data_IF_748528196542
#
_entry.id   IF_748528196542
#
_cell.length_a   1.000
_cell.length_b   1.000
_cell.length_c   1.000
_cell.angle_alpha   90.00
_cell.angle_beta   90.00
_cell.angle_gamma   90.00
#
_symmetry.space_group_name_H-M   'P 1'
#
loop_
_entity.id
_entity.type
_entity.pdbx_description
1 polymer ?
#
# COMPACT_ATOMS: atom_id res chain seq x y z
N UNK A 1 -19.14 -10.24 23.78
CA UNK A 1 -19.32 -9.09 23.08
C UNK A 1 -18.07 -7.91 22.52
N UNK A 2 -17.42 -10.06 21.80
CA UNK A 2 -15.88 -9.37 21.56
C UNK A 2 -15.82 -10.42 20.06
N UNK A 3 -16.93 -10.44 19.20
CA UNK A 3 -16.75 -11.30 18.39
C UNK A 3 -16.79 -10.59 16.79
N UNK A 4 -17.66 -9.40 16.78
CA UNK A 4 -18.11 -8.89 15.62
C UNK A 4 -16.98 -7.58 15.18
N UNK A 5 -15.70 -7.67 15.91
CA UNK A 5 -14.81 -6.68 15.16
C UNK A 5 -14.03 -7.51 13.94
N UNK A 6 -14.30 -8.37 13.74
CA UNK A 6 -13.07 -9.44 13.02
C UNK A 6 -13.49 -9.95 11.98
N UNK A 7 -14.66 -9.23 11.59
CA UNK A 7 -15.26 -9.71 9.84
C UNK A 7 -15.39 -8.47 9.09
N UNK A 8 -15.44 -7.15 9.52
CA UNK A 8 -14.96 -5.70 8.78
C UNK A 8 -13.97 -5.61 8.01
N UNK A 9 -12.44 -6.09 8.51
CA UNK A 9 -11.73 -5.57 7.87
C UNK A 9 -11.03 -6.23 6.36
N UNK A 10 -11.77 -7.84 6.79
CA UNK A 10 -11.64 -8.20 5.50
C UNK A 10 -12.42 -8.39 4.14
N UNK A 11 -13.53 -7.33 4.01
CA UNK A 11 -14.32 -7.59 3.17
C UNK A 11 -13.66 -6.41 2.13
N UNK A 12 -12.85 -5.69 2.23
CA UNK A 12 -12.96 -4.80 1.01
C UNK A 12 -11.93 -5.46 -0.12
N UNK A 13 -11.18 -6.42 0.07
CA UNK A 13 -10.02 -6.84 -1.00
C UNK A 13 -10.90 -7.54 -2.22
N UNK A 14 -12.27 -7.97 -2.25
CA UNK A 14 -12.62 -8.98 -3.54
C UNK A 14 -13.49 -8.33 -4.50
N UNK A 15 -13.65 -7.89 -5.34
CA UNK A 15 -13.93 -7.30 -6.10
C UNK A 15 -13.17 -6.40 -7.61
N UNK A 16 -12.27 -7.36 -8.15
CA UNK A 16 -11.95 -7.10 -9.40
C UNK A 16 -11.33 -8.47 -9.94
N UNK A 17 -12.03 -9.38 -10.71
CA UNK A 17 -11.74 -10.36 -11.67
C UNK A 17 -13.12 -10.73 -12.60
N UNK A 18 -12.92 -9.99 -13.72
CA UNK A 18 -14.36 -10.61 -14.72
C UNK A 18 -13.90 -9.70 -15.92
N UNK A 19 -13.11 -10.26 -17.06
CA UNK A 19 -13.35 -9.76 -18.12
C UNK A 19 -12.09 -10.86 -18.94
N UNK A 20 -12.63 -11.31 -19.58
CA UNK A 20 -13.04 -11.86 -21.23
C UNK A 20 -12.51 -12.27 -22.18
N UNK A 21 -12.89 -13.46 -22.30
CA UNK A 21 -12.16 -14.22 -23.57
C UNK A 21 -12.94 -13.83 -24.73
N UNK A 22 -12.18 -13.54 -25.86
CA UNK A 22 -12.01 -13.30 -27.23
C UNK A 22 -11.48 -14.07 -28.03
N UNK A 23 -12.04 -14.50 -29.18
CA UNK A 23 -11.64 -15.40 -30.17
C UNK A 23 -11.16 -15.57 -30.96
N UNK A 24 -9.98 -16.00 -32.04
CA UNK A 24 -9.11 -15.41 -32.92
C UNK A 24 -10.29 -15.62 -34.06
N UNK A 25 -10.04 -15.47 -35.05
CA UNK A 25 -10.08 -16.76 -36.55
C UNK A 25 -9.45 -16.55 -37.32
N UNK A 26 -8.60 -17.56 -37.50
CA UNK A 26 -8.34 -18.71 -38.92
C UNK A 26 -8.66 -17.98 -40.55
N UNK A 27 -7.11 -18.45 -40.91
CA UNK A 27 -6.83 -19.11 -42.21
C UNK A 27 -6.76 -18.15 -43.42
N UNK A 28 -6.19 -18.47 -43.94
CA UNK A 28 -6.05 -18.31 -45.66
C UNK A 28 -4.59 -17.98 -46.19
N UNK A 29 -4.47 -19.02 -46.67
CA UNK A 29 -2.70 -19.65 -47.17
C UNK A 29 -3.03 -19.49 -49.21
N UNK A 30 -2.20 -18.73 -49.41
CA UNK A 30 -2.36 -18.71 -50.49
C UNK A 30 -0.70 -18.64 -51.33
N UNK A 31 0.42 -19.38 -52.11
CA UNK A 31 1.03 -19.80 -52.46
C UNK A 31 1.72 -19.30 -53.84
N UNK A 32 2.61 -18.86 -54.09
CA UNK A 32 3.13 -18.71 -55.02
C UNK A 32 4.94 -18.05 -55.19
N UNK A 33 5.58 -18.65 -55.63
CA UNK A 33 6.86 -19.06 -55.86
C UNK A 33 7.99 -17.61 -56.30
N UNK A 34 9.37 -18.15 -56.87
CA UNK A 34 10.44 -17.13 -55.89
C UNK A 34 10.77 -16.39 -57.14
N UNK A 35 11.28 -14.41 -56.67
CA UNK A 35 11.92 -14.40 -56.95
C UNK A 35 13.01 -13.28 -56.66
N UNK A 36 13.74 -13.67 -56.40
CA UNK A 36 15.14 -13.23 -55.37
C UNK A 36 15.62 -11.88 -56.65
N UNK A 37 15.58 -10.85 -56.12
CA UNK A 37 16.61 -9.95 -56.03
C UNK A 37 17.62 -9.64 -54.69
N UNK A 38 18.86 -9.83 -54.60
CA UNK A 38 19.54 -10.01 -53.62
C UNK A 38 19.40 -8.25 -53.36
N UNK A 39 18.88 -7.88 -52.46
CA UNK A 39 19.19 -6.00 -51.99
C UNK A 39 19.69 -6.46 -50.47
N UNK A 40 21.23 -6.11 -50.12
CA UNK A 40 21.66 -5.99 -49.22
C UNK A 40 21.29 -5.07 -48.69
N UNK A 41 20.29 -5.78 -47.47
CA UNK A 41 19.49 -4.87 -46.49
C UNK A 41 20.81 -4.46 -45.57
N UNK A 42 20.75 -3.28 -45.45
CA UNK A 42 21.52 -2.98 -44.68
C UNK A 42 20.90 -3.47 -43.43
N UNK A 43 21.45 -3.97 -42.13
CA UNK A 43 20.39 -4.23 -40.84
C UNK A 43 21.10 -3.41 -40.33
N UNK A 44 19.65 -2.24 -39.80
CA UNK A 44 20.00 -1.36 -39.24
C UNK A 44 19.93 -2.43 -37.69
N UNK A 45 21.22 -2.37 -37.33
CA UNK A 45 21.19 -3.23 -35.71
C UNK A 45 20.30 -2.07 -35.34
N UNK A 46 18.92 -2.54 -34.92
CA UNK A 46 18.33 -2.43 -34.07
C UNK A 46 18.78 -2.12 -32.55
N UNK A 47 18.84 -1.09 -32.01
CA UNK A 47 19.12 -0.78 -30.55
C UNK A 47 18.79 -1.55 -29.44
N UNK A 48 18.60 -2.57 -29.19
CA UNK A 48 17.84 -3.16 -27.96
C UNK A 48 17.72 -2.02 -26.81
N UNK A 49 16.39 -1.86 -26.70
CA UNK A 49 15.81 -1.07 -24.97
C UNK A 49 16.49 -1.43 -24.10
N UNK A 50 16.99 0.23 -23.39
CA UNK A 50 18.07 0.05 -22.10
C UNK A 50 17.07 0.43 -21.00
N UNK A 51 16.14 1.57 -21.79
CA UNK A 51 15.30 2.29 -20.56
C UNK A 51 14.15 2.16 -20.59
N UNK A 52 13.29 1.66 -19.97
CA UNK A 52 11.87 1.86 -19.98
C UNK A 52 11.11 2.32 -18.68
N UNK A 53 10.06 3.30 -18.61
CA UNK A 53 9.07 3.71 -18.09
C UNK A 53 8.20 3.32 -18.26
N UNK A 54 7.08 3.45 -16.84
CA UNK A 54 6.02 2.98 -16.71
C UNK A 54 4.85 3.54 -15.45
N UNK A 55 3.65 2.73 -16.02
CA UNK A 55 2.40 3.27 -14.71
C UNK A 55 1.90 2.13 -14.27
N UNK A 56 1.69 1.92 -13.17
CA UNK A 56 0.83 0.59 -12.54
C UNK A 56 -0.30 0.97 -11.36
N UNK A 57 -1.37 0.15 -11.31
CA UNK A 57 -1.80 0.04 -10.31
C UNK A 57 -1.16 -1.26 -9.14
N UNK A 58 -0.57 -1.02 -8.03
CA UNK A 58 -1.32 -2.24 -6.86
C UNK A 58 -1.85 -1.77 -5.57
N UNK A 59 -1.64 -2.48 -4.41
CA UNK A 59 -2.25 -2.65 -3.26
C UNK A 59 -1.69 -1.28 -2.73
N UNK A 60 -0.62 -0.62 -3.15
CA UNK A 60 -0.16 0.32 -2.45
C UNK A 60 -1.16 1.83 -2.90
N UNK A 61 -1.01 1.62 -4.41
CA UNK A 61 -1.77 2.64 -4.99
C UNK A 61 -1.62 2.83 -6.33
N UNK A 62 -1.68 4.05 -7.12
CA UNK A 62 -1.37 3.92 -8.74
C UNK A 62 -0.09 4.68 -8.32
N UNK A 63 1.15 4.17 -9.61
CA UNK A 63 2.10 4.97 -9.10
C UNK A 63 3.30 4.47 -10.68
N UNK A 64 4.09 5.21 -10.39
CA UNK A 64 4.80 5.33 -11.73
C UNK A 64 6.46 4.64 -11.49
N UNK A 65 6.96 3.89 -12.84
CA UNK A 65 8.41 3.29 -12.35
C UNK A 65 9.33 3.97 -13.36
N UNK A 66 10.55 3.58 -13.43
CA UNK A 66 11.78 3.78 -14.24
C UNK A 66 12.43 2.45 -14.09
N UNK A 67 13.04 1.63 -15.11
CA UNK A 67 13.73 0.33 -15.22
C UNK A 67 14.90 0.98 -16.22
N UNK A 68 16.11 0.23 -16.03
CA UNK A 68 17.05 0.19 -16.73
C UNK A 68 17.65 -1.16 -16.94
N UNK A 69 17.94 -1.35 -18.03
CA UNK A 69 18.69 -2.92 -18.38
C UNK A 69 20.36 -2.63 -17.86
N UNK A 70 20.55 -3.84 -16.80
CA UNK A 70 22.67 -3.90 -16.31
C UNK A 70 23.14 -4.51 -17.20
N UNK A 71 22.27 -5.95 -17.53
CA UNK A 71 22.64 -7.00 -17.96
C UNK A 71 21.57 -7.76 -19.11
N UNK A 72 22.02 -8.71 -19.93
CA UNK A 72 20.96 -9.54 -20.49
C UNK A 72 20.06 -10.25 -19.79
N UNK A 73 20.35 -10.42 -18.59
CA UNK A 73 19.21 -11.02 -18.08
C UNK A 73 18.66 -10.31 -16.36
N UNK A 74 19.37 -8.80 -16.07
CA UNK A 74 18.68 -8.15 -15.28
C UNK A 74 18.57 -6.86 -15.68
N UNK A 75 17.48 -6.28 -14.48
CA UNK A 75 17.36 -4.96 -14.65
C UNK A 75 17.22 -4.15 -13.38
N UNK A 76 17.85 -3.15 -13.03
CA UNK A 76 17.27 -2.18 -12.00
C UNK A 76 16.10 -1.42 -12.30
N UNK A 77 15.23 -1.49 -11.32
CA UNK A 77 13.63 -0.54 -11.37
C UNK A 77 13.28 0.14 -10.11
N UNK A 78 13.14 1.46 -10.10
CA UNK A 78 12.81 2.31 -9.15
C UNK A 78 11.07 2.59 -9.13
N UNK A 79 10.14 3.21 -8.48
CA UNK A 79 9.13 2.86 -8.49
C UNK A 79 8.55 4.02 -7.48
N UNK A 80 7.51 5.13 -8.18
CA UNK A 80 6.86 5.77 -6.72
C UNK A 80 5.44 5.47 -6.78
N UNK A 81 4.76 4.87 -5.77
CA UNK A 81 3.33 4.69 -5.32
C UNK A 81 2.78 5.86 -4.59
N UNK A 82 1.43 6.03 -4.78
CA UNK A 82 0.70 7.14 -4.14
C UNK A 82 -0.88 6.95 -4.26
N UNK A 83 -1.66 6.35 -2.58
CA UNK A 83 -3.04 6.30 -2.14
C UNK A 83 -3.30 6.78 -1.16
N UNK A 84 -4.58 7.80 -1.22
CA UNK A 84 -4.83 8.99 -0.24
C UNK A 84 -6.65 8.42 -0.13
N UNK A 85 -7.01 8.25 0.65
CA UNK A 85 -8.78 7.91 1.57
C UNK A 85 -8.92 8.64 2.77
N UNK A 86 -9.81 9.56 2.78
CA UNK A 86 -10.23 9.79 3.97
C UNK A 86 -11.71 9.16 4.27
N UNK A 87 -12.09 8.98 5.62
CA UNK A 87 -13.41 8.60 6.27
C UNK A 87 -13.90 8.80 7.34
N UNK A 88 -14.72 10.41 7.49
CA UNK A 88 -15.42 10.55 8.99
C UNK A 88 -16.50 9.48 8.89
N UNK A 89 -16.52 9.28 10.58
CA UNK A 89 -17.94 9.00 10.66
C UNK A 89 -18.00 8.90 12.07
N UNK A 90 -19.37 8.71 12.53
CA UNK A 90 -19.91 9.06 14.14
C UNK A 90 -20.37 7.76 14.24
N UNK A 91 -19.67 7.58 15.66
CA UNK A 91 -20.17 6.21 16.79
C UNK A 91 -20.37 6.74 18.10
N UNK A 92 -20.90 6.27 18.85
CA UNK A 92 -21.27 6.70 19.64
C UNK A 92 -21.40 8.21 20.52
N UNK A 93 -21.97 9.27 19.73
CA UNK A 93 -21.74 10.32 20.33
C UNK A 93 -20.31 10.93 19.75
N UNK A 94 -18.92 10.43 19.38
CA UNK A 94 -17.81 10.88 19.67
C UNK A 94 -17.66 10.56 17.58
N UNK A 95 -17.31 11.76 17.05
CA UNK A 95 -16.83 12.04 15.99
C UNK A 95 -15.15 11.95 15.24
N UNK A 96 -15.28 10.73 14.33
CA UNK A 96 -13.89 10.03 13.95
C UNK A 96 -13.36 10.45 12.55
N UNK A 97 -12.45 10.66 12.55
CA UNK A 97 -11.87 11.06 11.14
C UNK A 97 -10.43 9.74 10.64
N UNK A 98 -10.96 9.08 10.09
CA UNK A 98 -9.70 8.37 9.77
C UNK A 98 -9.32 8.62 8.81
N UNK A 99 -7.64 8.79 8.15
CA UNK A 99 -6.83 9.02 6.74
C UNK A 99 -6.08 7.77 6.69
N UNK A 100 -5.69 7.56 5.32
CA UNK A 100 -4.91 6.80 4.76
C UNK A 100 -3.65 7.87 4.30
N UNK A 101 -3.06 7.59 4.07
CA UNK A 101 -1.99 8.34 3.36
C UNK A 101 -0.59 7.50 2.53
N UNK A 102 -0.31 6.74 2.33
CA UNK A 102 0.07 6.30 1.35
C UNK A 102 0.98 6.42 0.20
N UNK A 103 2.43 7.01 0.79
CA UNK A 103 3.11 7.27 -0.10
C UNK A 103 4.62 6.07 0.04
N UNK A 104 4.77 5.47 -0.93
CA UNK A 104 5.80 4.89 -0.78
C UNK A 104 7.02 4.60 -2.07
N UNK A 105 8.45 4.78 -1.70
CA UNK A 105 9.26 4.64 -2.92
C UNK A 105 9.80 2.86 -2.64
N UNK A 106 9.92 2.62 -4.01
CA UNK A 106 10.57 1.21 -4.26
C UNK A 106 11.67 0.84 -5.20
N UNK A 107 12.59 -0.13 -4.57
CA UNK A 107 13.55 -0.07 -5.49
C UNK A 107 13.65 -1.48 -5.82
N UNK A 108 14.03 -2.64 -7.16
CA UNK A 108 14.22 -3.57 -7.35
C UNK A 108 15.60 -4.14 -8.56
N UNK A 109 15.94 -5.07 -7.86
CA UNK A 109 16.66 -5.90 -8.89
C UNK A 109 16.49 -6.58 -9.72
N UNK A 110 15.42 -6.67 -10.91
CA UNK A 110 14.89 -7.80 -11.23
C UNK A 110 16.12 -8.86 -12.20
N UNK A 111 15.46 -10.41 -12.22
CA UNK A 111 16.09 -11.19 -12.36
C UNK A 111 15.88 -12.23 -13.20
N UNK A 112 16.05 -12.55 -14.79
CA UNK A 112 15.22 -13.20 -15.64
C UNK A 112 15.29 -14.73 -15.99
N UNK A 113 15.45 -15.38 -14.91
CA UNK A 113 16.63 -16.32 -15.21
C UNK A 113 16.78 -17.38 -16.42
N UNK A 114 15.27 -17.07 -17.10
CA UNK A 114 15.17 -17.80 -18.45
C UNK A 114 15.13 -16.85 -19.57
N UNK A 115 15.86 -15.40 -19.43
CA UNK A 115 15.62 -15.21 -20.72
C UNK A 115 14.27 -14.82 -21.26
N UNK A 116 13.58 -14.81 -20.78
CA UNK A 116 12.14 -14.30 -20.88
C UNK A 116 11.57 -13.30 -20.10
N UNK A 117 10.22 -13.44 -20.08
CA UNK A 117 9.14 -12.43 -19.68
C UNK A 117 9.15 -12.76 -17.94
N UNK A 118 9.48 -14.31 -17.39
CA UNK A 118 9.16 -14.48 -16.31
C UNK A 118 10.76 -13.52 -15.58
N UNK A 119 10.43 -12.90 -14.03
CA UNK A 119 11.78 -12.45 -13.20
C UNK A 119 11.14 -12.62 -12.09
N UNK A 120 12.15 -12.80 -11.47
CA UNK A 120 12.69 -12.29 -9.40
C UNK A 120 12.82 -11.47 -9.67
N UNK A 121 12.13 -10.58 -8.45
CA UNK A 121 12.93 -9.23 -8.20
C UNK A 121 13.12 -9.17 -6.67
N UNK A 122 14.30 -9.35 -5.81
CA UNK A 122 14.23 -9.05 -4.78
C UNK A 122 14.53 -6.79 -4.77
N UNK A 123 14.19 -6.34 -3.55
CA UNK A 123 13.88 -5.08 -3.57
C UNK A 123 13.40 -4.35 -2.91
N UNK A 124 13.53 -2.97 -1.58
CA UNK A 124 13.24 -2.28 -0.92
C UNK A 124 12.43 -1.60 -0.88
N UNK A 125 11.24 -1.52 0.12
CA UNK A 125 10.14 -0.46 -0.08
C UNK A 125 10.33 0.21 1.29
N UNK A 126 10.27 2.08 1.09
CA UNK A 126 10.53 2.74 1.97
C UNK A 126 8.98 3.51 1.87
N UNK A 127 8.62 3.75 3.26
CA UNK A 127 7.75 4.37 3.51
C UNK A 127 7.40 5.74 3.99
N UNK A 128 7.05 6.77 2.83
CA UNK A 128 7.05 8.37 3.35
C UNK A 128 6.22 9.00 4.06
N UNK A 129 6.22 9.88 5.17
CA UNK A 129 5.09 10.22 6.44
C UNK A 129 4.47 9.33 7.15
N UNK A 130 3.55 9.96 7.46
CA UNK A 130 2.83 8.96 8.14
C UNK A 130 1.43 8.21 7.56
N UNK A 131 1.53 7.03 7.29
CA UNK A 131 0.53 6.84 5.72
C UNK A 131 -0.88 5.90 6.75
N UNK A 132 -1.14 5.91 8.12
CA UNK A 132 -2.11 6.12 8.94
C UNK A 132 -2.55 7.20 10.15
N UNK A 133 -3.62 8.09 10.25
CA UNK A 133 -3.49 8.91 11.06
C UNK A 133 -5.35 8.96 10.58
N UNK A 134 -5.21 9.10 12.65
CA UNK A 134 -6.87 9.22 12.75
C UNK A 134 -7.44 10.33 14.13
N UNK A 135 -8.26 10.91 13.83
CA UNK A 135 -8.33 11.72 14.76
C UNK A 135 -10.17 11.67 15.43
N UNK A 136 -10.33 11.90 16.39
CA UNK A 136 -11.70 11.66 17.41
C UNK A 136 -11.95 12.89 17.95
N UNK A 137 -13.14 13.46 18.06
CA UNK A 137 -13.57 14.26 19.48
C UNK A 137 -15.04 13.87 19.87
N UNK A 138 -14.84 13.96 21.29
CA UNK A 138 -15.62 13.79 22.02
C UNK A 138 -16.34 14.88 22.26
N UNK A 139 -17.89 14.96 21.80
CA UNK A 139 -18.74 16.69 22.79
C UNK A 139 -18.31 16.61 23.98
N UNK A 140 -18.35 17.93 24.74
CA UNK A 140 -18.56 18.13 26.34
C UNK A 140 -19.63 17.43 26.63
N UNK A 141 -20.12 16.92 27.89
CA UNK A 141 -20.60 16.24 28.79
C UNK A 141 -20.44 14.85 28.27
N UNK A 142 -20.34 14.48 26.91
CA UNK A 142 -20.56 12.68 25.75
C UNK A 142 -19.70 12.01 27.21
N UNK A 143 -19.93 10.39 27.17
CA UNK A 143 -19.45 9.35 27.89
C UNK A 143 -18.64 8.90 26.65
N UNK A 144 -16.97 8.52 26.84
CA UNK A 144 -16.75 7.66 26.32
C UNK A 144 -15.90 6.59 27.21
N UNK A 145 -15.14 5.46 26.66
CA UNK A 145 -14.66 4.60 26.95
C UNK A 145 -12.94 4.04 26.78
N UNK A 146 -12.40 4.56 27.41
CA UNK A 146 -10.62 4.25 27.72
C UNK A 146 -10.61 3.27 28.40
N UNK A 147 -9.81 2.01 27.90
CA UNK A 147 -9.91 1.01 28.59
C UNK A 147 -11.10 0.14 29.56
N UNK A 148 -11.17 -0.01 30.37
CA UNK A 148 -12.11 -0.77 30.86
C UNK A 148 -13.13 0.52 31.67
N UNK A 149 -12.94 1.85 31.92
CA UNK A 149 -13.06 2.92 32.37
C UNK A 149 -14.06 3.61 31.38
N UNK A 150 -15.37 4.06 31.90
CA UNK A 150 -15.89 4.94 31.24
C UNK A 150 -15.25 6.36 31.51
N UNK A 151 -15.23 7.13 30.91
CA UNK A 151 -15.35 8.84 31.41
C UNK A 151 -16.20 9.75 30.59
N UNK A 152 -15.94 11.25 31.05
CA UNK A 152 -17.17 11.85 30.44
C UNK A 152 -16.04 13.21 30.13
N UNK A 153 -16.02 13.60 28.99
CA UNK A 153 -16.10 14.99 27.91
C UNK A 153 -16.38 16.04 28.98
N UNK A 154 -15.20 16.89 29.22
CA UNK A 154 -15.69 18.37 30.28
C UNK A 154 -16.26 19.47 28.88
N UNK A 155 -17.25 19.88 29.70
CA UNK A 155 -17.69 20.67 28.53
C UNK A 155 -16.96 22.09 28.18
N UNK A 156 -15.90 22.66 29.08
CA UNK A 156 -15.07 23.59 28.82
C UNK A 156 -14.02 23.24 28.03
N UNK A 157 -13.36 22.43 28.42
CA UNK A 157 -12.21 21.76 27.59
C UNK A 157 -12.52 20.02 27.01
N UNK A 158 -13.35 19.72 25.89
CA UNK A 158 -13.56 18.58 25.31
C UNK A 158 -12.20 17.70 24.94
N UNK A 159 -12.59 16.58 25.07
CA UNK A 159 -11.57 15.79 24.92
C UNK A 159 -11.53 15.66 23.55
N UNK A 160 -10.56 15.70 22.68
CA UNK A 160 -9.91 15.53 21.55
C UNK A 160 -8.77 14.29 21.51
N UNK A 161 -8.90 13.33 20.48
CA UNK A 161 -7.71 11.99 20.48
C UNK A 161 -7.07 12.19 18.91
N UNK A 162 -5.39 11.72 18.85
CA UNK A 162 -5.52 11.53 17.73
C UNK A 162 -4.37 10.33 17.70
N UNK A 163 -4.51 9.42 16.62
CA UNK A 163 -3.54 8.09 16.98
C UNK A 163 -3.19 8.00 15.70
N UNK A 164 -1.74 7.58 15.35
CA UNK A 164 -1.19 6.79 14.28
C UNK A 164 -0.97 5.88 14.17
N UNK A 165 -0.92 5.53 13.28
CA UNK A 165 0.00 4.00 12.70
C UNK A 165 0.66 4.11 11.79
N UNK A 166 2.20 3.59 12.33
CA UNK A 166 3.49 3.96 11.20
C UNK A 166 4.56 2.15 10.93
N UNK A 167 4.93 1.85 9.85
CA UNK A 167 5.29 1.09 9.24
C UNK A 167 6.86 1.31 9.89
N UNK A 168 7.31 0.39 9.61
CA UNK A 168 9.20 0.51 9.56
C UNK A 168 9.39 1.43 8.07
N UNK A 169 10.08 2.23 8.34
CA UNK A 169 10.77 2.84 7.11
C UNK A 169 11.25 2.62 5.57
N UNK A 170 11.81 1.20 6.21
CA UNK A 170 12.05 0.44 4.67
C UNK A 170 11.82 -0.94 5.24
N UNK A 171 11.14 -1.58 4.27
CA UNK A 171 11.06 -3.25 4.32
C UNK A 171 11.89 -3.62 3.00
N UNK A 172 12.34 -4.71 3.46
CA UNK A 172 12.84 -5.68 2.74
C UNK A 172 11.68 -6.47 1.70
N UNK A 173 12.22 -6.52 0.30
CA UNK A 173 10.76 -6.98 -0.11
C UNK A 173 10.83 -7.99 -1.37
N UNK A 174 10.12 -8.75 -1.32
CA UNK A 174 10.63 -9.79 -2.91
C UNK A 174 9.53 -10.26 -3.44
N UNK A 175 9.24 -10.16 -4.80
CA UNK A 175 8.24 -10.27 -5.96
C UNK A 175 8.96 -11.15 -7.03
N UNK A 176 7.93 -11.91 -7.02
CA UNK A 176 8.04 -12.63 -8.87
C UNK A 176 6.53 -11.98 -9.89
N UNK A 177 7.04 -12.18 -11.20
CA UNK A 177 6.29 -11.85 -12.11
C UNK A 177 6.32 -12.31 -13.59
N UNK A 178 5.80 -11.52 -14.13
CA UNK A 178 5.61 -11.45 -15.92
C UNK A 178 5.51 -10.45 -16.47
N UNK A 179 6.28 -10.15 -17.25
CA UNK A 179 6.51 -8.93 -17.96
C UNK A 179 8.10 -8.50 -17.82
N UNK A 180 8.69 -7.38 -18.85
CA UNK A 180 10.16 -6.62 -18.40
C UNK A 180 9.43 -5.47 -19.00
N UNK A 181 9.75 -4.50 -18.25
CA UNK A 181 9.55 -3.19 -18.72
C UNK A 181 10.88 -2.58 -19.35
N UNK A 182 11.67 -3.61 -19.63
CA UNK A 182 12.52 -3.44 -20.65
C UNK A 182 12.64 -4.52 -21.59
N UNK A 183 11.97 -4.46 -22.44
CA UNK A 183 11.65 -5.53 -23.20
C UNK A 183 13.18 -6.20 -24.12
N UNK A 184 12.74 -7.08 -24.71
CA UNK A 184 14.21 -7.06 -26.24
C UNK A 184 13.84 -6.71 -27.40
N UNK A 185 12.86 -7.32 -27.43
CA UNK A 185 11.76 -7.03 -28.83
C UNK A 185 10.58 -6.47 -28.70
N UNK A 186 10.05 -5.37 -28.80
CA UNK A 186 9.14 -4.23 -28.82
C UNK A 186 9.30 -3.17 -28.26
N UNK A 187 8.95 -2.40 -27.77
CA UNK A 187 8.49 -1.38 -27.12
C UNK A 187 7.76 -1.28 -25.92
N UNK A 188 6.46 -2.31 -25.73
CA UNK A 188 5.12 -2.34 -25.02
C UNK A 188 5.11 -3.57 -24.10
N UNK A 189 4.75 -3.11 -22.93
CA UNK A 189 5.23 -4.39 -22.15
C UNK A 189 3.77 -3.97 -20.74
N UNK A 190 3.29 -5.21 -20.35
CA UNK A 190 1.98 -5.36 -19.36
C UNK A 190 2.84 -6.16 -18.56
N UNK A 191 3.57 -5.83 -17.56
CA UNK A 191 4.26 -6.29 -16.03
C UNK A 191 3.23 -6.52 -15.19
N UNK A 192 2.91 -8.09 -14.64
CA UNK A 192 2.19 -8.29 -13.55
C UNK A 192 3.31 -8.89 -12.66
N UNK A 193 2.88 -8.72 -11.44
CA UNK A 193 3.60 -8.86 -10.17
C UNK A 193 2.83 -9.59 -8.73
N UNK A 194 3.64 -10.54 -8.28
CA UNK A 194 3.06 -11.01 -6.69
C UNK A 194 4.07 -10.77 -6.00
N UNK A 195 3.85 -10.50 -4.70
CA UNK A 195 5.00 -10.79 -3.57
C UNK A 195 4.61 -10.61 -1.97
N UNK A 196 5.90 -10.08 -1.56
CA UNK A 196 5.34 -9.60 -0.39
C UNK A 196 6.34 -8.38 0.18
N UNK A 197 5.96 -7.60 1.21
CA UNK A 197 7.19 -6.77 1.93
C UNK A 197 7.27 -7.12 3.57
N UNK A 198 8.33 -7.38 3.75
CA UNK A 198 8.31 -7.31 5.34
C UNK A 198 8.59 -6.26 5.99
N UNK A 199 7.46 -5.46 6.34
CA UNK A 199 7.38 -4.25 6.97
C UNK A 199 7.37 -3.99 8.38
N UNK A 200 7.40 -5.38 8.95
CA UNK A 200 7.59 -5.30 10.84
C UNK A 200 6.26 -4.94 11.17
N UNK A 201 6.16 -5.46 12.56
CA UNK A 201 5.05 -5.09 13.11
C UNK A 201 4.61 -3.62 12.85
N UNK A 202 3.08 -3.24 12.78
CA UNK A 202 3.25 -1.69 13.17
C UNK A 202 3.09 -1.09 13.98
N UNK A 203 3.04 0.26 14.70
CA UNK A 203 2.94 0.70 15.97
C UNK A 203 2.50 1.90 15.58
N UNK A 204 1.43 1.62 16.41
CA UNK A 204 -0.17 3.05 17.04
C UNK A 204 0.73 3.66 17.64
N UNK A 205 0.64 5.21 17.81
CA UNK A 205 0.92 5.93 18.79
C UNK A 205 -0.51 6.77 19.42
N UNK A 206 -1.52 6.83 20.59
CA UNK A 206 -2.31 7.14 20.87
C UNK A 206 -1.70 8.78 21.41
N UNK A 207 -2.82 9.62 21.36
CA UNK A 207 -2.61 11.08 21.95
C UNK A 207 -3.79 11.41 22.50
N UNK A 208 -4.13 11.67 23.65
CA UNK A 208 -5.41 12.66 24.05
C UNK A 208 -5.04 13.56 24.69
N UNK A 209 -5.88 14.60 24.31
CA UNK A 209 -5.88 15.71 24.91
C UNK A 209 -7.30 16.52 25.52
N UNK A 210 -7.71 17.46 26.13
CA UNK A 210 -8.61 18.08 27.06
C UNK A 210 -8.59 17.52 28.34
N UNK A 211 -9.87 17.54 29.27
CA UNK A 211 -10.17 17.08 30.53
C UNK A 211 -11.12 16.23 30.76
N UNK A 212 -10.76 15.09 31.16
CA UNK A 212 -12.21 13.79 31.70
C UNK A 212 -12.50 13.98 32.75
N UNK A 213 -13.46 13.97 33.49
CA UNK A 213 -14.56 13.78 34.31
C UNK A 213 -15.16 12.22 34.56
N UNK A 214 -15.62 12.51 36.18
CA UNK A 214 -15.77 10.95 36.42
C UNK A 214 -17.32 10.77 35.92
N UNK A 215 -18.37 11.53 35.96
CA UNK A 215 -19.62 12.12 35.84
C UNK A 215 -19.62 13.09 35.02
N UNK A 216 -20.66 13.67 34.36
CA UNK A 216 -20.95 15.13 33.82
C UNK A 216 -20.69 16.16 34.29
N UNK A 217 -19.35 17.32 34.47
CA UNK A 217 -18.98 18.25 34.58
C UNK A 217 -18.44 17.54 36.53
N UNK A 218 -18.17 16.67 37.26
CA UNK A 218 -18.05 16.06 38.37
C UNK A 218 -16.11 15.76 38.13
N UNK A 219 -15.54 15.77 38.85
CA UNK A 219 -13.85 15.51 39.53
C UNK A 219 -13.45 15.55 37.99
N UNK A 220 -13.61 16.95 36.91
CA UNK A 220 -12.69 17.04 35.90
C UNK A 220 -11.54 17.48 36.34
N UNK A 221 -10.29 16.40 35.33
CA UNK A 221 -8.91 16.65 35.70
C UNK A 221 -8.89 16.61 33.99
N UNK A 222 -7.43 16.99 33.66
CA UNK A 222 -6.83 17.11 33.07
C UNK A 222 -6.13 16.11 32.48
N UNK A 223 -6.16 15.37 31.15
CA UNK A 223 -5.60 14.00 30.42
C UNK A 223 -4.42 14.17 30.76
N UNK A 224 -3.70 15.27 30.66
CA UNK A 224 -2.15 15.49 30.27
C UNK A 224 -1.44 15.32 31.99
N UNK A 225 -2.10 15.53 32.83
CA UNK A 225 -1.37 15.38 34.23
C UNK A 225 -2.33 14.23 34.68
N UNK A 226 -3.07 13.10 34.79
CA UNK A 226 -3.46 12.04 35.50
C UNK A 226 -2.70 11.03 35.33
N UNK A 227 -2.16 10.52 35.72
CA UNK A 227 -1.15 9.35 35.69
C UNK A 227 -2.48 8.17 35.01
N UNK A 228 -3.69 7.89 35.76
CA UNK A 228 -4.70 6.93 35.93
C UNK A 228 -4.85 6.91 34.19
N UNK A 229 -5.11 8.01 34.05
CA UNK A 229 -5.98 8.58 32.51
C UNK A 229 -4.64 7.91 31.25
N UNK A 230 -3.22 8.10 32.11
CA UNK A 230 -2.04 7.80 31.16
C UNK A 230 -2.02 6.67 30.95
N UNK A 231 -2.25 5.74 31.93
CA UNK A 231 -2.10 4.33 31.76
C UNK A 231 -3.08 3.92 30.95
N UNK A 232 -4.25 4.46 31.18
CA UNK A 232 -5.37 3.77 30.10
C UNK A 232 -5.09 3.98 28.67
N UNK A 233 -4.57 4.92 28.81
CA UNK A 233 -4.14 5.51 26.85
C UNK A 233 -2.93 4.57 26.54
N UNK A 234 -2.00 4.06 27.51
CA UNK A 234 -0.98 3.12 27.13
C UNK A 234 -1.46 2.11 27.24
N UNK A 235 -2.38 1.31 28.08
CA UNK A 235 -3.14 -0.02 28.22
C UNK A 235 -4.20 0.05 26.33
N UNK A 236 -4.61 0.69 26.35
CA UNK A 236 -5.62 0.95 24.15
C UNK A 236 -4.15 0.56 23.48
N UNK A 237 -3.36 1.87 23.63
CA UNK A 237 -2.12 1.91 22.10
C UNK A 237 -1.36 -0.08 22.42
N UNK A 238 -1.50 -0.34 23.97
CA UNK A 238 -1.12 -1.84 23.82
C UNK A 238 -1.43 -3.17 23.04
N UNK A 239 -3.43 -2.78 23.43
CA UNK A 239 -4.20 -3.38 23.29
C UNK A 239 -3.86 -3.33 21.25
N UNK A 240 -4.02 -2.07 20.65
CA UNK A 240 -3.56 -1.46 19.30
C UNK A 240 -2.70 -2.60 18.48
N UNK A 241 -1.56 -2.15 19.40
CA UNK A 241 0.09 -2.92 19.14
C UNK A 241 -0.26 -4.63 19.02
N UNK A 242 -0.59 -5.12 19.69
CA UNK A 242 -0.81 -6.42 19.60
C UNK A 242 -2.35 -6.95 18.89
N UNK A 243 -3.15 -6.23 18.83
CA UNK A 243 -3.49 -6.96 17.71
C UNK A 243 -3.48 -6.49 15.79
N UNK A 244 -2.49 -5.47 16.34
CA UNK A 244 -1.92 -5.47 14.28
C UNK A 244 -0.66 -6.53 14.31
N UNK A 245 0.16 -6.96 15.24
CA UNK A 245 0.88 -7.89 15.17
C UNK A 245 1.29 -8.78 14.03
N UNK A 246 -0.05 -9.28 13.42
CA UNK A 246 -0.34 -9.85 12.54
C UNK A 246 0.13 -9.52 11.08
N UNK A 247 0.29 -8.14 11.25
CA UNK A 247 0.66 -7.01 9.88
C UNK A 247 1.78 -7.45 9.75
N UNK A 248 2.80 -8.19 10.09
CA UNK A 248 4.21 -7.94 9.30
C UNK A 248 4.77 -8.31 8.22
N UNK A 249 3.97 -8.48 7.26
CA UNK A 249 4.22 -9.17 6.50
C UNK A 249 2.65 -8.54 5.19
N UNK A 250 3.45 -7.32 4.41
CA UNK A 250 2.40 -6.78 3.44
C UNK A 250 2.27 -6.90 1.96
N UNK A 251 1.38 -7.90 1.30
CA UNK A 251 1.01 -8.68 0.21
C UNK A 251 1.26 -7.43 -0.76
N UNK A 252 2.22 -7.87 -1.81
CA UNK A 252 2.41 -7.02 -2.69
C UNK A 252 1.86 -7.39 -4.33
N UNK A 253 0.82 -6.80 -4.92
CA UNK A 253 -0.10 -7.24 -6.22
C UNK A 253 -0.18 -6.09 -7.27
N UNK A 254 0.79 -6.31 -8.43
CA UNK A 254 0.42 -4.95 -9.37
C UNK A 254 0.51 -5.78 -10.41
N UNK A 255 -0.06 -4.85 -11.28
CA UNK A 255 -0.19 -4.76 -13.18
C UNK A 255 0.09 -3.23 -13.75
N UNK A 256 0.75 -3.41 -14.37
CA UNK A 256 1.59 -2.13 -14.96
C UNK A 256 1.34 -2.33 -16.32
N UNK A 257 1.58 -1.03 -16.94
CA UNK A 257 2.02 -0.98 -18.44
C UNK A 257 3.17 0.08 -18.85
N UNK A 258 4.01 -0.45 -19.63
CA UNK A 258 5.23 0.20 -19.81
C UNK A 258 5.95 0.47 -21.34
N UNK A 259 6.65 1.03 -21.14
CA UNK A 259 7.29 1.35 -22.71
C UNK A 259 8.70 1.49 -22.86
N UNK A 260 9.45 0.90 -23.61
CA UNK A 260 10.80 1.16 -23.52
C UNK A 260 11.41 1.99 -24.87
N UNK A 261 12.73 2.66 -24.70
CA UNK A 261 13.42 3.42 -25.63
C UNK A 261 14.83 2.92 -25.80
#
# INVERSE_FOLDING_TARGET
MGKLLRHSVVFLFLAIASFAYGQSPVSGQTDNPPVSPSSSRASFASSEPRVGIGVKGSLLGGGVEVAARVTHRTNVRAGFNTFSYSRGFNKDSVAYNGQLDFKTVEAHYDIFPFAGKFHVSPGVLAYIGDPITATAAVPGGQSFKLGSTTYYSDTGTPVTGSGKINFNRAAPMATFGWGNLVPRNGHFSVPVELGVAFQGSPKATLNLAGNVCDSPGVNCRSIASDATVQGNILSEQTKVNNSMSFFKVYPIISVGFGYSF
#
